data_IF_265844409065
#
_entry.id   IF_265844409065
#
_cell.length_a   1.000
_cell.length_b   1.000
_cell.length_c   1.000
_cell.angle_alpha   90.00
_cell.angle_beta   90.00
_cell.angle_gamma   90.00
#
_symmetry.space_group_name_H-M   'P 1'
#
loop_
_entity.id
_entity.type
_entity.pdbx_description
1 polymer ?
#
# COMPACT_ATOMS: atom_id res chain seq x y z
N UNK A 1 -22.39 -12.37 13.88
CA UNK A 1 -21.28 -11.64 14.34
C UNK A 1 -20.96 -10.84 13.85
N UNK A 2 -20.54 -9.82 14.18
CA UNK A 2 -19.58 -8.39 13.22
C UNK A 2 -17.88 -9.02 13.38
N UNK A 3 -17.43 -8.74 12.59
CA UNK A 3 -15.68 -8.61 12.35
C UNK A 3 -15.59 -7.41 11.77
N UNK A 4 -13.68 -6.87 12.50
CA UNK A 4 -13.46 -5.74 12.46
C UNK A 4 -11.72 -6.59 11.70
N UNK A 5 -11.00 -5.98 10.93
CA UNK A 5 -10.06 -6.33 10.64
C UNK A 5 -9.43 -4.90 10.63
N UNK A 6 -8.23 -4.89 11.14
CA UNK A 6 -7.36 -3.63 11.09
C UNK A 6 -5.83 -4.34 10.90
N UNK A 7 -5.69 -3.44 9.93
CA UNK A 7 -4.11 -3.59 9.40
C UNK A 7 -3.51 -2.11 9.70
N UNK A 8 -1.99 -2.17 10.15
CA UNK A 8 -1.28 -1.14 10.69
C UNK A 8 0.16 -1.18 9.56
N UNK A 9 -0.44 -0.56 8.69
CA UNK A 9 0.54 -0.40 7.33
C UNK A 9 2.07 -0.29 7.64
N UNK A 10 3.10 -1.11 7.10
CA UNK A 10 4.49 -0.55 7.10
C UNK A 10 4.49 -0.87 8.80
N UNK A 11 4.01 -1.85 9.81
CA UNK A 11 3.80 -1.78 11.16
C UNK A 11 5.53 -2.55 11.26
N UNK A 12 5.75 -3.34 10.59
CA UNK A 12 6.58 -4.85 10.67
C UNK A 12 8.14 -3.98 10.26
N UNK A 13 8.53 -3.49 11.31
CA UNK A 13 10.42 -3.49 11.38
C UNK A 13 11.40 -3.83 11.96
N UNK A 14 12.51 -3.64 11.80
CA UNK A 14 13.71 -4.35 11.80
C UNK A 14 14.44 -3.56 13.39
N UNK A 15 14.90 -4.23 14.05
CA UNK A 15 15.25 -3.69 15.25
C UNK A 15 16.65 -2.74 15.15
N UNK A 16 16.40 -1.53 16.04
CA UNK A 16 17.64 -0.59 15.56
C UNK A 16 18.13 0.00 16.92
N UNK A 17 19.49 0.46 16.35
CA UNK A 17 20.54 0.91 17.38
C UNK A 17 19.85 2.10 18.46
N UNK A 18 19.31 3.29 17.68
CA UNK A 18 18.82 3.82 18.05
C UNK A 18 17.65 4.00 19.09
N UNK A 19 16.99 2.89 18.81
CA UNK A 19 15.51 2.43 19.82
C UNK A 19 16.32 1.16 20.87
N UNK A 20 17.81 1.32 21.04
CA UNK A 20 18.39 0.70 22.45
C UNK A 20 18.20 -1.33 21.66
N UNK A 21 17.42 -1.32 20.53
CA UNK A 21 18.16 -2.86 20.14
C UNK A 21 16.39 -3.01 20.40
N UNK A 22 15.39 -2.48 19.83
CA UNK A 22 13.93 -2.68 19.51
C UNK A 22 13.69 -2.29 18.48
N UNK A 23 12.36 -2.74 18.18
CA UNK A 23 11.43 -2.25 16.78
C UNK A 23 11.07 -1.50 17.38
N UNK A 24 10.68 -0.43 15.92
CA UNK A 24 9.48 0.79 16.92
C UNK A 24 8.28 0.23 17.33
N UNK A 25 7.46 -0.57 17.24
CA UNK A 25 6.28 -1.12 17.57
C UNK A 25 6.67 -1.36 19.27
N UNK A 26 7.82 -2.12 19.36
CA UNK A 26 8.42 -3.04 20.72
C UNK A 26 8.27 -1.59 21.80
N UNK A 27 9.27 -0.64 21.14
CA UNK A 27 9.58 0.93 21.94
C UNK A 27 8.41 1.72 21.89
N UNK A 28 7.38 2.03 21.21
CA UNK A 28 6.45 2.49 21.56
C UNK A 28 5.20 2.20 22.49
N UNK A 29 4.56 2.93 23.34
CA UNK A 29 3.72 3.06 24.31
C UNK A 29 2.50 2.42 23.71
N UNK A 30 2.40 1.11 23.70
CA UNK A 30 1.43 0.65 23.18
C UNK A 30 -0.01 -0.44 23.81
N UNK A 31 -0.54 0.92 24.60
CA UNK A 31 -1.37 -0.08 25.80
C UNK A 31 -2.52 -0.58 25.72
N UNK A 32 -3.14 0.10 24.26
CA UNK A 32 -4.20 -0.65 23.23
C UNK A 32 -3.93 -2.37 22.82
N UNK A 33 -2.79 -2.22 22.16
CA UNK A 33 -2.09 -3.48 21.27
C UNK A 33 -2.17 -4.89 22.52
N UNK A 34 -1.00 -4.31 23.74
CA UNK A 34 -1.01 -4.77 24.87
C UNK A 34 -2.26 -5.49 25.42
N UNK A 35 -3.04 -5.05 25.58
CA UNK A 35 -4.53 -5.50 26.29
C UNK A 35 -5.25 -6.36 25.07
N UNK A 36 -5.37 -6.36 23.61
CA UNK A 36 -5.82 -6.97 22.81
C UNK A 36 -5.02 -8.66 22.57
N UNK A 37 -3.55 -8.52 22.87
CA UNK A 37 -2.65 -9.81 22.96
C UNK A 37 -3.28 -10.25 24.13
N UNK A 38 -2.92 -9.94 24.90
CA UNK A 38 -3.73 -10.17 26.79
C UNK A 38 -4.81 -11.09 26.53
N UNK A 39 -5.73 -10.91 25.73
CA UNK A 39 -6.83 -11.07 26.15
C UNK A 39 -7.71 -12.30 24.09
N UNK A 40 -6.38 -12.17 23.56
CA UNK A 40 -6.74 -12.66 22.42
C UNK A 40 -5.36 -14.20 22.05
N UNK A 41 -5.78 -14.05 21.04
CA UNK A 41 -4.48 -14.83 19.84
C UNK A 41 -3.32 -14.46 19.36
N UNK A 42 -2.11 -13.98 19.68
CA UNK A 42 -0.67 -14.05 18.96
C UNK A 42 -0.37 -14.44 17.74
N UNK A 43 -0.27 -14.50 16.78
CA UNK A 43 0.69 -15.22 16.15
C UNK A 43 1.41 -14.32 15.23
N UNK A 44 2.14 -15.21 14.19
CA UNK A 44 3.52 -14.23 13.17
C UNK A 44 3.15 -15.45 12.16
N UNK A 45 2.86 -14.49 10.60
CA UNK A 45 2.15 -15.06 9.91
C UNK A 45 3.04 -14.39 8.45
N UNK A 46 3.35 -14.90 7.78
CA UNK A 46 3.02 -14.09 6.34
C UNK A 46 2.16 -14.18 4.93
N UNK A 47 2.04 -13.14 4.35
CA UNK A 47 0.98 -12.89 3.59
C UNK A 47 1.37 -12.33 2.70
N UNK A 48 2.79 -12.53 1.82
CA UNK A 48 3.55 -12.31 1.28
C UNK A 48 2.87 -13.47 -0.13
N UNK A 49 2.87 -13.10 -1.17
CA UNK A 49 2.71 -14.32 -2.18
C UNK A 49 4.22 -14.73 -2.80
N UNK A 50 4.10 -16.29 -2.67
CA UNK A 50 5.52 -16.71 -3.37
C UNK A 50 5.95 -16.54 -4.27
N UNK A 51 7.09 -16.54 -4.46
CA UNK A 51 8.21 -15.79 -5.85
C UNK A 51 7.79 -14.48 -6.21
N UNK A 52 7.10 -13.54 -5.23
CA UNK A 52 6.82 -11.97 -5.74
C UNK A 52 7.10 -11.31 -4.25
N UNK A 53 7.52 -10.07 -4.98
CA UNK A 53 8.42 -8.96 -3.82
C UNK A 53 6.90 -8.60 -3.03
N UNK A 54 7.08 -8.37 -1.85
CA UNK A 54 6.01 -8.13 -0.60
C UNK A 54 5.49 -6.55 -1.40
N UNK A 55 4.33 -6.29 -1.56
CA UNK A 55 3.69 -5.34 -1.76
C UNK A 55 2.13 -4.95 -1.31
N UNK A 56 1.88 -3.48 -0.72
CA UNK A 56 0.39 -3.85 -0.49
C UNK A 56 -0.91 -4.99 -1.06
N UNK A 57 -1.08 -4.55 -2.32
CA UNK A 57 -2.47 -5.02 -3.08
C UNK A 57 -2.11 -6.68 -2.89
N UNK A 58 -1.01 -7.42 -3.28
CA UNK A 58 -0.74 -8.48 -2.93
C UNK A 58 -1.13 -9.38 -1.03
N UNK A 59 -0.48 -8.17 -0.34
CA UNK A 59 -0.64 -8.80 0.80
C UNK A 59 -2.14 -8.19 1.62
N UNK A 60 -2.49 -7.53 0.85
CA UNK A 60 -4.38 -7.19 1.60
C UNK A 60 -4.83 -8.13 0.81
N UNK A 61 -4.80 -8.77 -0.19
CA UNK A 61 -6.14 -9.66 -0.84
C UNK A 61 -5.70 -11.02 -0.59
N UNK A 62 -4.15 -11.60 -0.34
CA UNK A 62 -3.95 -12.26 0.63
C UNK A 62 -4.55 -12.75 2.11
N UNK A 63 -4.51 -10.98 2.83
CA UNK A 63 -5.09 -11.46 4.35
C UNK A 63 -7.12 -11.31 3.79
N UNK A 64 -7.28 -11.09 2.90
CA UNK A 64 -8.74 -11.08 2.66
C UNK A 64 -8.98 -12.65 1.73
N UNK A 65 -8.00 -13.16 1.68
CA UNK A 65 -8.37 -14.25 1.46
C UNK A 65 -8.75 -15.33 0.23
N UNK A 66 -8.32 -13.84 -0.99
CA UNK A 66 -7.60 -13.96 -2.36
C UNK A 66 -6.88 -15.43 -2.59
N UNK A 67 -7.01 -16.09 -3.29
CA UNK A 67 -6.30 -17.76 -3.94
C UNK A 67 -5.14 -16.73 -4.95
N UNK A 68 -3.77 -17.35 -4.38
CA UNK A 68 -2.69 -16.32 -4.80
C UNK A 68 -2.07 -15.80 -6.39
N UNK A 69 -2.69 -17.29 -7.26
CA UNK A 69 -3.28 -17.68 -8.71
C UNK A 69 -3.60 -16.40 -9.38
N UNK A 70 -4.44 -16.20 -8.42
CA UNK A 70 -5.20 -15.02 -9.17
C UNK A 70 -5.43 -13.49 -8.96
N UNK A 71 -4.60 -13.35 -8.06
CA UNK A 71 -3.60 -11.77 -7.85
C UNK A 71 -2.87 -11.22 -8.73
N UNK A 72 -3.64 -9.99 -9.47
CA UNK A 72 -3.12 -9.63 -10.37
C UNK A 72 -1.77 -9.27 -9.71
N UNK A 73 -0.53 -9.36 -11.08
CA UNK A 73 1.25 -8.29 -10.58
C UNK A 73 1.06 -7.24 -10.80
N UNK A 74 0.04 -6.00 -11.14
CA UNK A 74 -0.26 -4.84 -11.39
C UNK A 74 -1.36 -4.15 -11.06
N UNK A 75 -1.04 -3.00 -10.46
CA UNK A 75 -2.11 -2.10 -9.85
C UNK A 75 -3.01 -1.42 -10.83
N UNK A 76 -2.31 -0.89 -11.41
CA UNK A 76 -3.16 0.32 -12.75
C UNK A 76 -4.68 -0.12 -12.93
N UNK A 77 -5.35 -1.60 -13.21
CA UNK A 77 -6.54 -1.54 -13.46
C UNK A 77 -7.27 -1.32 -12.13
N UNK A 78 -6.94 -1.82 -10.90
CA UNK A 78 -7.82 -2.22 -10.16
C UNK A 78 -7.73 -0.57 -9.50
N UNK A 79 -6.77 0.31 -9.62
CA UNK A 79 -6.94 1.66 -8.69
C UNK A 79 -7.79 2.52 -10.31
N UNK A 80 -7.60 2.20 -11.54
CA UNK A 80 -8.89 2.63 -11.91
C UNK A 80 -10.17 2.71 -12.01
N UNK A 81 -10.33 0.94 -11.61
CA UNK A 81 -12.04 0.84 -11.02
C UNK A 81 -12.45 1.55 -10.07
N UNK A 82 -11.39 1.95 -8.84
CA UNK A 82 -11.47 2.40 -7.60
C UNK A 82 -11.36 3.82 -7.76
N UNK A 83 -11.20 4.57 -8.52
CA UNK A 83 -11.38 5.65 -9.23
C UNK A 83 -12.36 6.06 -10.29
N UNK A 84 -13.43 5.19 -10.29
CA UNK A 84 -14.64 4.94 -10.99
C UNK A 84 -14.21 4.88 -12.62
N UNK A 85 -12.94 4.73 -13.01
CA UNK A 85 -12.67 4.48 -14.54
C UNK A 85 -13.21 3.43 -15.22
N UNK A 86 -14.20 3.06 -16.03
CA UNK A 86 -14.73 1.77 -16.64
C UNK A 86 -13.47 1.77 -17.25
N UNK A 87 -13.45 0.32 -17.87
CA UNK A 87 -12.28 -0.57 -18.53
C UNK A 87 -12.29 -2.11 -19.02
N UNK A 88 -12.77 -1.61 -20.43
CA UNK A 88 -13.03 -2.61 -21.30
C UNK A 88 -11.83 -4.02 -21.59
N UNK A 89 -12.45 -4.81 -21.56
CA UNK A 89 -11.61 -5.85 -21.53
C UNK A 89 -10.39 -6.41 -22.80
N UNK A 90 -10.59 -5.48 -23.63
CA UNK A 90 -9.65 -5.15 -24.81
C UNK A 90 -8.61 -3.17 -24.30
N UNK A 91 -8.72 -3.19 -23.24
CA UNK A 91 -8.23 -1.69 -22.83
C UNK A 91 -6.93 -1.93 -21.76
N UNK A 92 -5.84 -1.59 -22.07
CA UNK A 92 -4.98 -1.39 -21.27
C UNK A 92 -4.58 -0.12 -20.67
N UNK A 93 -4.10 -0.73 -18.79
CA UNK A 93 -4.19 0.33 -18.21
C UNK A 93 -3.28 0.57 -17.78
N UNK A 94 -1.98 1.82 -17.87
CA UNK A 94 -1.15 2.22 -17.16
C UNK A 94 -1.39 3.24 -15.96
N UNK A 95 -0.41 3.19 -14.92
CA UNK A 95 -0.33 3.83 -14.16
C UNK A 95 0.80 5.43 -13.96
N UNK A 96 0.34 6.24 -13.94
CA UNK A 96 1.21 7.75 -14.39
C UNK A 96 1.18 8.63 -13.51
N UNK A 97 2.18 8.76 -13.07
CA UNK A 97 2.26 9.60 -12.08
C UNK A 97 2.39 11.18 -12.75
N UNK A 98 2.14 12.00 -12.01
CA UNK A 98 2.84 14.19 -12.56
C UNK A 98 4.26 14.03 -12.13
N UNK A 99 4.86 14.49 -12.90
CA UNK A 99 6.59 14.58 -12.57
C UNK A 99 6.76 15.77 -12.63
N UNK A 100 7.61 16.32 -11.49
CA UNK A 100 8.69 17.57 -11.98
C UNK A 100 9.90 17.57 -12.35
N UNK A 101 10.79 17.70 -13.51
CA UNK A 101 11.97 17.11 -14.03
C UNK A 101 12.45 18.90 -15.01
N UNK A 102 13.83 18.16 -14.92
CA UNK A 102 14.77 19.42 -15.40
C UNK A 102 15.45 18.60 -16.82
N UNK A 103 16.18 18.94 -17.22
CA UNK A 103 16.58 18.56 -19.26
C UNK A 103 17.20 17.11 -18.27
N UNK A 104 17.88 17.29 -16.99
CA UNK A 104 18.96 16.12 -16.73
C UNK A 104 18.55 15.36 -15.62
N UNK A 105 17.21 15.72 -14.79
CA UNK A 105 17.17 15.18 -13.20
C UNK A 105 15.66 15.12 -13.33
N UNK A 106 15.07 14.20 -12.70
CA UNK A 106 13.76 14.05 -11.64
C UNK A 106 14.01 14.71 -10.56
N UNK A 107 13.16 15.97 -10.11
CA UNK A 107 12.74 16.54 -9.27
C UNK A 107 12.12 15.78 -8.16
N UNK A 108 10.68 15.47 -8.69
CA UNK A 108 9.46 14.99 -8.23
C UNK A 108 8.83 13.88 -9.25
N UNK A 109 8.37 12.76 -8.19
CA UNK A 109 7.65 12.18 -8.62
C UNK A 109 6.13 11.87 -8.60
N UNK A 110 5.98 13.11 -7.47
CA UNK A 110 4.41 12.67 -6.99
C UNK A 110 3.54 14.34 -7.58
N UNK A 111 4.29 15.01 -8.20
CA UNK A 111 3.34 16.56 -8.39
C UNK A 111 3.66 17.75 -7.38
N UNK A 112 5.02 17.48 -7.08
CA UNK A 112 5.15 18.36 -6.15
C UNK A 112 5.17 20.13 -6.38
N UNK A 113 4.50 20.35 -5.35
CA UNK A 113 4.35 22.39 -5.36
C UNK A 113 2.66 22.00 -6.37
N UNK A 114 1.89 21.27 -6.65
CA UNK A 114 0.52 21.83 -7.12
C UNK A 114 -0.50 21.40 -6.18
N UNK A 115 -1.31 21.84 -6.48
CA UNK A 115 -2.84 21.45 -5.32
C UNK A 115 -3.31 20.25 -5.97
N UNK A 116 -4.21 19.70 -5.28
CA UNK A 116 -5.34 18.39 -5.90
C UNK A 116 -5.86 18.95 -7.38
N UNK A 117 -6.59 20.04 -7.23
CA UNK A 117 -7.16 20.82 -8.42
C UNK A 117 -6.22 20.38 -9.62
N UNK A 118 -4.98 21.71 -9.32
CA UNK A 118 -4.54 21.43 -10.33
C UNK A 118 -3.64 20.00 -11.08
N UNK A 119 -3.16 19.61 -10.11
CA UNK A 119 -3.04 18.02 -10.42
C UNK A 119 -3.85 17.17 -11.39
N UNK A 120 -5.78 17.36 -10.99
CA UNK A 120 -6.59 17.26 -11.74
C UNK A 120 -6.73 17.83 -12.93
N UNK A 121 -6.49 19.17 -13.06
CA UNK A 121 -6.68 19.85 -14.26
C UNK A 121 -5.48 19.57 -15.48
N UNK A 122 -4.26 18.55 -15.01
CA UNK A 122 -3.40 18.38 -15.91
C UNK A 122 -3.46 16.99 -16.05
N UNK A 123 -4.08 16.19 -15.64
CA UNK A 123 -4.08 14.75 -15.87
C UNK A 123 -5.70 14.74 -16.81
N UNK A 124 -6.36 15.41 -16.87
CA UNK A 124 -7.50 15.61 -17.93
C UNK A 124 -6.99 16.00 -19.37
N UNK A 125 -5.74 16.35 -19.66
CA UNK A 125 -4.90 17.08 -20.89
C UNK A 125 -4.54 15.93 -21.21
N UNK A 126 -4.37 14.71 -20.84
CA UNK A 126 -3.70 13.43 -21.99
C UNK A 126 -4.47 12.51 -21.74
N UNK A 127 -5.60 12.17 -20.89
CA UNK A 127 -6.62 11.46 -21.33
C UNK A 127 -7.91 11.91 -22.49
#
# INVERSE_FOLDING_TARGET
MKSVLVILDGVSEEKTDALHGMTPLEYACTPTIDSIVKKGIHKKTSYCVEGREPDSLSCILSVLGVDSSIIPRNRAYLEALASGINVEDDEVVLRCNLISADENSLESFNGRGLASEEMYGVSNKVT
#
